data_IF_648602015863
#
_entry.id   IF_648602015863
#
_cell.length_a   1.000
_cell.length_b   1.000
_cell.length_c   1.000
_cell.angle_alpha   90.00
_cell.angle_beta   90.00
_cell.angle_gamma   90.00
#
_symmetry.space_group_name_H-M   'P 1'
#
loop_
_entity.id
_entity.type
_entity.pdbx_description
1 polymer ?
#
# COMPACT_ATOMS: atom_id res chain seq x y z
N UNK A 1 -3.79 24.78 -17.69
CA UNK A 1 -4.56 25.38 -17.04
C UNK A 1 -3.93 25.74 -15.65
N UNK A 2 -3.41 26.91 -15.38
CA UNK A 2 -3.05 27.24 -14.01
C UNK A 2 -3.56 26.31 -13.13
N UNK A 3 -2.66 26.22 -11.90
CA UNK A 3 -2.49 24.70 -11.07
C UNK A 3 -3.34 25.80 -9.88
N UNK A 4 -4.77 25.03 -9.47
CA UNK A 4 -5.57 25.13 -8.30
C UNK A 4 -4.77 25.33 -6.95
N UNK A 5 -4.07 26.95 -6.76
CA UNK A 5 -3.84 26.88 -5.58
C UNK A 5 -3.97 26.13 -4.38
N UNK A 6 -3.36 24.76 -3.82
CA UNK A 6 -3.47 24.31 -2.42
C UNK A 6 -4.62 25.10 -1.43
N UNK A 7 -4.04 26.05 -1.31
CA UNK A 7 -4.37 27.01 -0.02
C UNK A 7 -4.32 27.93 -0.64
N UNK A 8 -4.83 29.49 0.29
CA UNK A 8 -4.64 30.41 -0.09
C UNK A 8 -3.46 31.23 0.42
N UNK A 9 -2.68 32.14 0.32
CA UNK A 9 -1.47 32.60 0.77
C UNK A 9 -2.04 33.11 2.38
N UNK A 10 -3.09 33.57 2.62
CA UNK A 10 -3.27 33.59 3.84
C UNK A 10 -3.46 32.19 4.80
N UNK A 11 -3.74 31.38 4.52
CA UNK A 11 -3.95 29.56 4.89
C UNK A 11 -2.37 29.38 5.04
N UNK A 12 -1.62 29.61 3.54
CA UNK A 12 -0.04 29.25 3.99
C UNK A 12 0.36 29.68 5.12
N UNK A 13 0.12 31.14 5.16
CA UNK A 13 0.66 31.70 6.69
C UNK A 13 0.32 31.35 7.84
N UNK A 14 -1.06 30.49 8.03
CA UNK A 14 -1.78 30.05 8.98
C UNK A 14 -1.12 28.98 9.44
N UNK A 15 -0.96 27.83 8.09
CA UNK A 15 -0.03 26.27 8.64
C UNK A 15 0.91 26.69 9.38
N UNK A 16 1.99 27.73 8.62
CA UNK A 16 3.29 27.91 9.03
C UNK A 16 3.48 28.22 10.35
N UNK A 17 2.69 29.24 10.61
CA UNK A 17 2.60 29.87 11.92
C UNK A 17 2.20 28.45 12.90
N UNK A 18 0.95 27.44 13.04
CA UNK A 18 0.69 26.47 13.54
C UNK A 18 2.48 25.76 14.00
N UNK A 19 2.71 24.95 12.50
CA UNK A 19 4.25 24.58 12.71
C UNK A 19 5.43 25.39 13.76
N UNK A 20 5.60 26.06 13.20
CA UNK A 20 6.79 26.98 14.01
C UNK A 20 5.97 27.11 15.30
N UNK A 21 4.73 27.20 15.73
CA UNK A 21 4.58 26.88 17.21
C UNK A 21 4.22 25.93 18.12
N UNK A 22 4.52 24.86 17.00
CA UNK A 22 4.40 23.44 17.16
C UNK A 22 2.99 22.81 17.89
N UNK A 23 2.05 24.34 17.19
CA UNK A 23 0.90 23.95 17.58
C UNK A 23 -0.09 23.08 17.08
N UNK A 24 -0.15 21.27 17.11
CA UNK A 24 -0.57 20.47 16.58
C UNK A 24 -2.17 20.70 16.05
N UNK A 25 -2.70 20.61 17.62
CA UNK A 25 -3.85 20.73 17.36
C UNK A 25 -4.77 21.69 16.87
N UNK A 26 -4.15 23.28 16.94
CA UNK A 26 -4.53 24.08 16.38
C UNK A 26 -4.63 23.80 14.45
N UNK A 27 -3.14 23.12 13.85
CA UNK A 27 -3.33 22.73 12.92
C UNK A 27 -4.03 22.30 12.27
N UNK A 28 -4.81 20.95 13.00
CA UNK A 28 -5.71 19.68 12.64
C UNK A 28 -7.01 20.53 12.79
N UNK A 29 -7.28 21.04 13.96
CA UNK A 29 -8.74 21.84 13.68
C UNK A 29 -8.50 22.80 12.67
N UNK A 30 -7.69 23.69 11.93
CA UNK A 30 -7.24 24.26 10.89
C UNK A 30 -8.22 23.43 9.85
N UNK A 31 -7.08 22.83 9.35
CA UNK A 31 -7.13 21.49 8.40
C UNK A 31 -8.53 20.80 8.22
N UNK A 32 -9.49 20.52 9.45
CA UNK A 32 -10.71 20.12 9.33
C UNK A 32 -12.01 21.01 8.17
N UNK A 33 -11.80 22.37 8.48
CA UNK A 33 -11.49 22.92 7.81
C UNK A 33 -12.07 22.89 6.38
N UNK A 34 -11.32 22.06 5.56
CA UNK A 34 -10.74 21.73 4.03
C UNK A 34 -11.34 19.97 4.08
N UNK A 35 -11.98 19.64 5.14
CA UNK A 35 -12.45 18.41 4.67
C UNK A 35 -13.53 17.93 3.70
N UNK A 36 -13.17 16.43 2.88
CA UNK A 36 -14.36 16.50 1.40
C UNK A 36 -15.35 15.26 2.19
N UNK A 37 -16.59 15.72 1.59
CA UNK A 37 -17.42 14.45 1.81
C UNK A 37 -17.02 13.16 1.62
N UNK A 38 -15.82 12.77 1.03
CA UNK A 38 -15.76 11.52 0.00
C UNK A 38 -15.48 10.52 1.64
N UNK A 39 -14.21 10.92 1.87
CA UNK A 39 -13.47 10.23 3.26
C UNK A 39 -13.59 10.70 4.68
N UNK A 40 -14.20 12.50 4.93
CA UNK A 40 -14.28 13.09 5.94
C UNK A 40 -12.99 13.61 6.18
N UNK A 41 -12.01 13.55 5.42
CA UNK A 41 -10.55 14.42 5.49
C UNK A 41 -10.11 15.07 4.51
N UNK A 42 -9.15 16.31 4.93
CA UNK A 42 -8.82 17.17 3.52
C UNK A 42 -8.09 15.94 2.47
N UNK A 43 -8.17 17.04 1.40
CA UNK A 43 -7.55 16.42 0.13
C UNK A 43 -5.72 15.70 0.35
N UNK A 44 -5.83 14.80 -0.53
CA UNK A 44 -4.58 13.83 -0.54
C UNK A 44 -3.13 14.93 -0.77
N UNK A 45 -3.50 16.15 -1.53
CA UNK A 45 -2.47 17.09 -1.52
C UNK A 45 -2.34 17.78 -0.76
N UNK A 46 -3.10 18.46 -0.33
CA UNK A 46 -3.35 19.26 1.24
C UNK A 46 -2.58 18.76 2.19
N UNK A 47 -2.56 16.94 2.44
CA UNK A 47 -2.22 16.39 3.51
C UNK A 47 -0.43 16.48 3.50
N UNK A 48 -0.06 16.21 1.84
CA UNK A 48 0.95 16.28 1.76
C UNK A 48 2.04 17.49 1.67
N UNK A 49 1.02 18.68 0.99
CA UNK A 49 1.87 20.15 1.63
C UNK A 49 2.06 20.06 2.96
N UNK A 50 1.43 19.97 3.86
CA UNK A 50 1.32 19.74 5.34
C UNK A 50 2.97 18.91 5.67
N UNK A 51 2.45 17.55 5.36
CA UNK A 51 4.16 16.95 5.60
C UNK A 51 5.15 17.26 5.36
N UNK A 52 5.05 17.94 3.94
CA UNK A 52 6.63 18.70 3.77
C UNK A 52 6.33 19.59 4.61
N UNK A 53 5.66 20.72 4.32
CA UNK A 53 5.91 21.89 5.34
C UNK A 53 6.41 21.50 7.06
N UNK A 54 6.04 20.06 7.70
CA UNK A 54 6.51 19.64 8.97
C UNK A 54 8.19 19.07 8.84
N UNK A 55 8.40 18.48 7.51
CA UNK A 55 9.84 18.07 7.73
C UNK A 55 10.51 19.38 7.43
N UNK A 56 10.35 20.07 6.57
CA UNK A 56 10.93 21.33 5.77
C UNK A 56 11.42 22.25 7.49
N UNK A 57 10.32 22.62 8.26
CA UNK A 57 10.47 23.02 9.75
C UNK A 57 11.46 22.16 10.57
N UNK A 58 11.93 21.15 10.25
CA UNK A 58 12.30 20.20 11.12
C UNK A 58 13.69 20.16 10.98
N UNK A 59 13.69 20.22 9.25
CA UNK A 59 15.12 20.33 9.07
C UNK A 59 16.08 21.52 9.01
N UNK A 60 14.96 22.70 8.96
CA UNK A 60 15.55 24.30 9.06
C UNK A 60 15.70 24.56 10.71
N UNK A 61 15.31 23.68 11.50
CA UNK A 61 15.20 24.34 12.97
C UNK A 61 16.43 23.27 14.03
N UNK A 62 16.31 22.23 13.55
CA UNK A 62 17.40 21.19 14.43
C UNK A 62 18.57 20.69 13.26
N UNK A 63 19.69 20.05 14.48
CA UNK A 63 20.42 19.44 13.66
C UNK A 63 20.15 17.96 13.34
N UNK A 64 20.88 17.84 12.18
CA UNK A 64 20.50 16.42 11.37
C UNK A 64 20.41 15.12 12.64
N UNK A 65 21.44 15.10 13.78
CA UNK A 65 21.25 13.91 14.45
C UNK A 65 19.43 13.81 15.15
N UNK A 66 18.90 14.93 15.61
CA UNK A 66 17.85 14.88 16.15
C UNK A 66 16.59 15.04 15.06
N UNK A 67 16.64 15.04 13.90
CA UNK A 67 15.58 14.86 13.04
C UNK A 67 14.58 13.89 13.39
N UNK A 68 15.08 12.27 12.91
CA UNK A 68 14.42 11.40 13.78
C UNK A 68 13.52 11.15 14.58
N UNK A 69 14.20 11.81 16.12
CA UNK A 69 13.63 12.10 17.18
C UNK A 69 12.38 12.87 17.29
N UNK A 70 12.53 14.04 16.35
CA UNK A 70 11.53 15.26 16.36
C UNK A 70 10.61 14.62 15.60
N UNK A 71 10.45 14.12 14.68
CA UNK A 71 9.78 14.05 13.63
C UNK A 71 8.53 12.34 14.30
N UNK A 72 9.63 11.49 14.88
CA UNK A 72 8.99 10.50 15.30
C UNK A 72 7.66 11.41 16.71
N UNK A 73 8.28 11.81 17.30
CA UNK A 73 7.55 13.26 18.19
C UNK A 73 6.30 13.42 17.47
N UNK A 74 6.69 14.32 16.88
CA UNK A 74 5.37 14.87 16.20
C UNK A 74 4.45 13.86 15.46
N UNK A 75 4.98 12.80 14.78
CA UNK A 75 3.78 11.49 14.45
C UNK A 75 3.10 10.73 15.74
N UNK A 76 3.77 10.82 16.35
CA UNK A 76 3.38 10.12 17.90
C UNK A 76 2.22 10.65 18.28
N UNK A 77 2.55 12.03 18.52
CA UNK A 77 1.19 13.02 19.03
C UNK A 77 -0.46 13.04 17.98
N UNK A 78 0.48 13.30 16.89
CA UNK A 78 -0.78 13.17 15.63
C UNK A 78 -1.92 12.01 15.59
N UNK A 79 -0.60 10.78 15.54
CA UNK A 79 -1.44 9.52 15.30
C UNK A 79 -2.11 9.32 16.75
N UNK A 80 -1.89 9.59 18.16
CA UNK A 80 -2.44 9.52 18.83
C UNK A 80 -4.32 10.43 19.28
N UNK A 81 -3.95 11.42 18.13
CA UNK A 81 -5.35 11.99 18.12
C UNK A 81 -6.55 11.30 17.67
N UNK A 82 -7.72 11.54 17.82
CA UNK A 82 -9.41 10.54 17.38
C UNK A 82 -9.38 11.39 16.11
N UNK A 83 -8.92 12.66 15.30
CA UNK A 83 -8.97 13.05 13.95
C UNK A 83 -8.53 12.13 12.83
N UNK A 84 -9.24 11.89 12.26
CA UNK A 84 -8.35 11.04 11.04
C UNK A 84 -7.05 11.59 10.07
N UNK A 85 -7.38 13.00 9.71
CA UNK A 85 -6.62 13.29 9.37
C UNK A 85 -4.86 13.99 9.65
N UNK A 86 -5.59 13.75 11.20
CA UNK A 86 -4.28 13.78 12.25
C UNK A 86 -3.40 12.25 12.19
N UNK A 87 -4.44 11.24 12.29
CA UNK A 87 -3.46 10.23 12.20
C UNK A 87 -2.87 9.92 10.73
N UNK A 88 -3.66 10.20 9.54
CA UNK A 88 -3.19 10.08 8.32
C UNK A 88 -1.66 10.95 7.96
N UNK A 89 -1.69 12.38 8.47
CA UNK A 89 -0.34 13.02 8.58
C UNK A 89 0.45 12.39 9.80
N UNK A 90 0.07 12.07 10.75
CA UNK A 90 1.16 11.18 11.49
C UNK A 90 1.62 10.18 11.16
N UNK A 91 0.97 9.11 10.37
CA UNK A 91 1.60 7.98 10.38
C UNK A 91 2.43 8.15 8.87
N UNK A 92 1.82 9.44 8.19
CA UNK A 92 3.24 10.09 6.81
C UNK A 92 4.41 10.10 7.25
N UNK A 93 4.35 10.74 8.26
CA UNK A 93 5.99 11.22 8.86
C UNK A 93 6.64 10.33 9.56
N UNK A 94 5.84 9.10 9.66
CA UNK A 94 6.55 7.69 10.77
C UNK A 94 7.93 7.27 9.75
N UNK A 95 7.81 7.34 8.74
CA UNK A 95 9.03 6.78 8.19
C UNK A 95 10.51 7.76 8.35
N UNK A 96 10.13 8.51 8.41
CA UNK A 96 11.17 9.70 8.57
C UNK A 96 12.01 9.48 10.49
N UNK A 97 10.63 9.53 11.11
CA UNK A 97 11.15 9.13 12.57
C UNK A 97 11.29 7.99 13.02
N UNK A 98 11.15 6.85 12.33
CA UNK A 98 11.26 5.02 12.44
C UNK A 98 12.47 4.70 13.09
N UNK A 99 13.53 5.33 12.86
CA UNK A 99 14.79 4.90 13.28
C UNK A 99 14.78 5.21 14.84
N UNK A 100 14.20 6.67 15.25
CA UNK A 100 14.57 6.54 16.86
C UNK A 100 13.78 5.52 17.57
N UNK A 101 12.79 5.03 17.54
CA UNK A 101 12.23 4.08 18.50
C UNK A 101 11.36 3.03 17.67
N UNK A 102 11.97 2.08 16.65
CA UNK A 102 11.26 1.18 15.96
C UNK A 102 10.22 -0.01 16.61
N UNK A 103 10.35 0.04 17.86
CA UNK A 103 9.18 -0.26 18.78
C UNK A 103 8.08 -0.20 18.51
N UNK A 104 8.22 1.22 18.99
CA UNK A 104 6.87 2.10 19.13
C UNK A 104 6.22 2.38 18.02
N UNK A 105 7.02 2.74 16.79
CA UNK A 105 6.89 3.17 15.34
C UNK A 105 6.14 1.78 14.75
N UNK A 106 5.89 0.50 15.26
CA UNK A 106 5.78 -0.63 14.83
C UNK A 106 4.52 -0.95 15.53
N UNK A 107 4.17 -0.85 17.04
CA UNK A 107 2.80 -0.38 17.93
C UNK A 107 1.79 0.40 16.73
N UNK A 108 2.42 2.07 16.93
CA UNK A 108 1.77 2.78 15.68
C UNK A 108 1.08 2.81 14.33
N UNK A 109 1.73 1.52 13.84
CA UNK A 109 1.53 1.16 12.37
C UNK A 109 1.03 0.00 12.82
N UNK A 110 1.14 -0.86 13.20
CA UNK A 110 -0.39 -1.79 13.54
C UNK A 110 -1.47 -1.22 14.10
N UNK A 111 -1.25 -0.52 15.16
CA UNK A 111 -3.14 0.20 15.49
C UNK A 111 -3.53 1.39 14.58
N UNK A 112 -2.76 1.99 13.54
CA UNK A 112 -3.34 2.74 12.40
C UNK A 112 -3.91 1.85 11.23
N UNK A 113 -3.09 1.21 11.03
CA UNK A 113 -3.06 -0.34 9.98
C UNK A 113 -4.80 -0.92 10.14
N UNK A 114 -5.18 -1.36 11.51
CA UNK A 114 -6.50 -1.18 12.14
C UNK A 114 -7.52 -0.34 12.20
N UNK A 115 -6.98 0.67 11.69
CA UNK A 115 -8.51 1.84 12.27
C UNK A 115 -9.60 1.75 11.57
N UNK A 116 -10.56 1.96 11.80
CA UNK A 116 -11.43 1.74 11.46
C UNK A 116 -12.19 2.79 10.04
N UNK A 117 -11.77 3.77 9.87
CA UNK A 117 -11.65 4.65 8.28
C UNK A 117 -10.85 3.66 7.52
N UNK A 118 -11.21 3.58 6.39
CA UNK A 118 -10.33 2.81 5.13
C UNK A 118 -9.24 3.92 5.15
N UNK A 119 -9.62 4.79 4.73
CA UNK A 119 -8.28 6.02 3.92
C UNK A 119 -6.85 5.99 5.07
N UNK A 120 -7.45 5.96 6.57
CA UNK A 120 -6.24 5.82 7.76
C UNK A 120 -5.50 4.71 7.30
N UNK A 121 -6.42 3.59 6.71
CA UNK A 121 -5.27 2.03 7.04
C UNK A 121 -5.02 2.20 5.49
N UNK A 122 -4.96 3.04 4.61
CA UNK A 122 -4.10 3.17 3.24
C UNK A 122 -3.07 4.25 3.98
N UNK A 123 -3.00 5.17 4.33
CA UNK A 123 -1.78 5.79 4.54
C UNK A 123 -1.05 4.90 5.52
N UNK A 124 -1.83 3.98 6.59
CA UNK A 124 -0.76 3.21 7.34
C UNK A 124 0.51 2.26 6.40
N UNK A 125 -0.63 1.59 4.97
CA UNK A 125 0.14 0.72 3.97
C UNK A 125 1.13 1.63 3.53
N UNK A 126 0.85 2.96 2.99
CA UNK A 126 2.09 3.58 2.19
C UNK A 126 2.92 3.99 3.03
N UNK A 127 2.83 4.07 4.30
CA UNK A 127 4.19 4.12 5.78
C UNK A 127 4.88 3.48 5.38
N UNK A 128 4.16 2.11 5.95
CA UNK A 128 4.79 0.89 5.61
C UNK A 128 5.70 -0.09 4.45
N UNK A 129 5.24 0.36 2.93
CA UNK A 129 5.79 0.60 1.97
C UNK A 129 7.08 1.15 2.15
N UNK A 130 6.55 2.76 3.02
CA UNK A 130 8.14 3.64 2.68
C UNK A 130 9.10 3.16 3.79
N UNK A 131 8.94 2.42 4.58
CA UNK A 131 9.92 2.00 5.65
C UNK A 131 10.55 0.86 5.43
N UNK A 132 9.70 -0.27 4.58
CA UNK A 132 10.24 -1.34 3.99
C UNK A 132 11.22 -0.83 2.55
N UNK A 133 11.29 0.59 2.52
CA UNK A 133 12.24 1.08 0.86
C UNK A 133 13.48 1.28 2.00
N UNK A 134 13.01 2.30 3.26
CA UNK A 134 14.06 3.13 3.77
C UNK A 134 15.18 2.21 5.02
N UNK A 135 14.66 1.05 5.71
CA UNK A 135 15.56 0.13 6.69
C UNK A 135 15.05 -1.08 6.19
N UNK A 136 16.33 -1.87 5.92
CA UNK A 136 16.19 -3.27 5.36
C UNK A 136 15.89 -4.12 6.60
N UNK A 137 16.48 -4.04 7.73
CA UNK A 137 15.72 -4.60 8.96
C UNK A 137 14.23 -4.76 9.81
N UNK A 138 13.67 -3.69 8.79
CA UNK A 138 12.28 -3.87 8.57
C UNK A 138 10.91 -5.16 8.73
N UNK A 139 12.43 -5.61 7.45
CA UNK A 139 12.13 -7.01 6.77
C UNK A 139 11.86 -7.85 7.90
N UNK A 140 12.42 -8.36 8.87
CA UNK A 140 12.14 -9.29 9.74
C UNK A 140 10.73 -8.87 10.78
N UNK A 141 10.39 -7.86 10.91
CA UNK A 141 8.92 -7.31 12.05
C UNK A 141 8.01 -7.55 10.68
N UNK A 142 7.96 -7.25 9.37
CA UNK A 142 7.26 -7.46 8.49
C UNK A 142 6.84 -9.47 8.40
N UNK A 143 7.96 -9.82 8.35
CA UNK A 143 7.54 -11.03 8.31
C UNK A 143 7.07 -11.89 9.06
N UNK A 144 6.95 -11.68 10.51
CA UNK A 144 6.23 -11.78 11.83
C UNK A 144 4.33 -11.38 11.48
N UNK A 145 4.70 -10.04 10.94
CA UNK A 145 2.96 -9.38 10.71
C UNK A 145 2.19 -10.01 9.56
N UNK A 146 2.73 -10.81 8.77
CA UNK A 146 2.44 -11.89 7.47
C UNK A 146 1.28 -12.97 8.72
N UNK A 147 1.80 -13.17 10.21
CA UNK A 147 0.77 -13.97 10.82
C UNK A 147 -0.03 -13.35 11.78
N UNK A 148 -0.44 -11.86 11.74
CA UNK A 148 -1.10 -11.16 12.67
C UNK A 148 -2.63 -11.63 12.68
N UNK A 149 -3.11 -11.78 13.22
CA UNK A 149 -4.58 -12.24 13.78
C UNK A 149 -5.77 -10.98 12.63
N UNK A 150 -5.46 -9.32 12.84
CA UNK A 150 -6.58 -8.56 12.11
C UNK A 150 -6.19 -8.90 10.77
N UNK A 151 -7.20 -8.91 9.51
CA UNK A 151 -7.17 -9.14 8.48
C UNK A 151 -6.66 -7.45 7.86
N UNK A 152 -7.04 -6.72 8.25
CA UNK A 152 -6.45 -4.80 8.95
C UNK A 152 -4.65 -4.93 8.52
N UNK A 153 -4.30 -5.38 9.46
CA UNK A 153 -2.74 -5.70 9.35
C UNK A 153 -2.09 -6.25 8.50
N UNK A 154 -2.43 -7.61 7.95
CA UNK A 154 -2.43 -8.64 6.83
C UNK A 154 -2.47 -7.38 5.55
N UNK A 155 -3.63 -6.98 5.21
CA UNK A 155 -3.56 -6.10 4.20
C UNK A 155 -2.80 -5.14 4.13
N UNK A 156 -2.52 -4.68 5.00
CA UNK A 156 -1.54 -3.55 5.21
C UNK A 156 -0.25 -3.73 4.53
N UNK A 157 0.36 -4.92 4.80
CA UNK A 157 1.75 -5.38 4.86
C UNK A 157 2.09 -5.72 3.45
N UNK A 158 0.81 -6.20 2.72
CA UNK A 158 1.23 -5.95 1.10
C UNK A 158 1.82 -4.90 0.66
N UNK A 159 1.45 -4.20 1.04
CA UNK A 159 2.40 -3.01 0.60
C UNK A 159 3.52 -2.55 1.18
N UNK A 160 4.53 -3.42 2.05
CA UNK A 160 5.75 -3.84 2.13
C UNK A 160 6.29 -3.93 0.66
N UNK A 161 5.54 -5.27 -0.02
CA UNK A 161 6.55 -5.52 -1.21
C UNK A 161 6.26 -4.49 -1.88
N UNK A 162 5.92 -3.44 -2.69
CA UNK A 162 6.15 -2.08 -3.19
C UNK A 162 7.29 -1.19 -2.99
N UNK A 163 7.56 -1.11 -1.27
CA UNK A 163 8.72 -0.54 -0.76
C UNK A 163 10.08 -1.56 -1.32
N UNK A 164 9.89 -3.15 -0.72
CA UNK A 164 10.87 -4.34 -1.01
C UNK A 164 11.37 -4.17 -2.70
N UNK A 165 10.30 -4.29 -3.53
CA UNK A 165 10.26 -3.51 -5.15
C UNK A 165 11.14 -2.34 -5.66
N UNK A 166 11.04 -1.67 -4.86
CA UNK A 166 11.39 0.25 -5.41
C UNK A 166 13.20 -0.24 -5.01
N UNK A 167 13.55 -1.28 -3.49
CA UNK A 167 14.92 -1.89 -3.62
C UNK A 167 15.47 -2.47 -4.21
N UNK A 168 14.63 -2.96 -5.05
CA UNK A 168 15.57 -4.00 -6.28
C UNK A 168 15.30 -5.89 -5.68
N UNK A 169 14.72 -6.06 -4.19
CA UNK A 169 14.77 -6.95 -3.46
C UNK A 169 13.49 -7.80 -3.35
N UNK A 170 13.16 -8.54 -5.00
CA UNK A 170 11.74 -8.81 -5.47
C UNK A 170 11.86 -10.46 -5.08
N UNK A 171 13.19 -11.16 -4.46
CA UNK A 171 12.82 -12.21 -4.06
C UNK A 171 12.11 -12.44 -2.64
N UNK A 172 12.79 -11.33 -2.12
CA UNK A 172 12.04 -11.08 -0.43
C UNK A 172 10.43 -10.28 -0.62
N UNK A 173 10.11 -9.74 -1.56
CA UNK A 173 8.75 -9.30 -2.13
C UNK A 173 8.00 -10.23 -2.12
N UNK A 174 8.35 -11.43 -2.73
CA UNK A 174 7.95 -12.74 -3.10
C UNK A 174 7.30 -13.54 -1.90
N UNK A 175 8.52 -13.96 -1.29
CA UNK A 175 9.11 -14.46 0.31
C UNK A 175 7.57 -13.69 1.39
N UNK A 176 7.59 -12.64 1.44
CA UNK A 176 6.58 -11.81 2.22
C UNK A 176 5.35 -12.09 1.44
N UNK A 177 5.05 -12.07 0.62
CA UNK A 177 3.27 -12.33 -0.11
C UNK A 177 3.16 -13.86 0.14
N UNK A 178 3.95 -14.90 -0.34
CA UNK A 178 3.62 -16.30 0.04
C UNK A 178 2.78 -16.95 0.99
N UNK A 179 3.05 -16.99 2.25
CA UNK A 179 2.15 -17.12 3.39
C UNK A 179 0.91 -16.54 3.15
N UNK A 180 0.37 -15.07 2.98
CA UNK A 180 -0.76 -14.49 2.58
C UNK A 180 -2.02 -15.09 1.39
N UNK A 181 -0.85 -15.72 0.34
CA UNK A 181 -1.75 -16.15 -0.57
C UNK A 181 -2.62 -16.93 -0.65
N UNK A 182 -2.01 -17.96 0.81
CA UNK A 182 -3.35 -18.85 1.01
C UNK A 182 -5.00 -18.39 1.86
N UNK A 183 -4.74 -16.92 2.45
CA UNK A 183 -5.60 -16.22 2.82
C UNK A 183 -7.10 -16.40 2.27
N UNK A 184 -7.97 -16.60 2.82
CA UNK A 184 -9.48 -16.77 2.07
C UNK A 184 -10.55 -15.35 1.76
N UNK A 185 -10.25 -14.19 2.92
CA UNK A 185 -10.55 -13.31 3.32
C UNK A 185 -10.39 -12.50 1.97
N UNK A 186 -11.70 -11.69 1.63
CA UNK A 186 -11.67 -11.32 -0.04
C UNK A 186 -11.30 -9.93 0.37
N UNK A 187 -10.92 -8.85 0.98
CA UNK A 187 -10.34 -7.98 1.43
C UNK A 187 -8.46 -8.05 0.90
N UNK A 188 -7.90 -9.15 1.62
CA UNK A 188 -6.81 -9.33 1.54
C UNK A 188 -6.74 -9.63 -0.45
N UNK A 189 -7.41 -11.02 -0.47
CA UNK A 189 -7.34 -11.47 -2.23
C UNK A 189 -7.38 -9.71 -3.13
N UNK A 190 -8.59 -9.35 -2.96
CA UNK A 190 -8.70 -8.06 -4.24
C UNK A 190 -7.58 -7.21 -3.77
N UNK A 191 -6.68 -7.40 -3.34
CA UNK A 191 -4.95 -6.42 -2.83
C UNK A 191 -4.19 -7.05 -3.83
N UNK A 192 -3.98 -8.36 -3.29
CA UNK A 192 -2.60 -9.39 -3.57
C UNK A 192 -2.78 -9.57 -4.80
N UNK A 193 -3.55 -10.58 -5.43
CA UNK A 193 -3.50 -11.05 -6.63
C UNK A 193 -3.94 -9.84 -8.24
N UNK A 194 -4.66 -9.02 -8.22
CA UNK A 194 -4.80 -8.42 -9.19
C UNK A 194 -3.87 -7.00 -9.07
N UNK A 195 -4.21 -6.59 -7.58
CA UNK A 195 -3.05 -5.27 -7.58
C UNK A 195 -1.64 -5.44 -7.73
N UNK A 196 -1.27 -6.00 -5.92
CA UNK A 196 0.34 -6.29 -5.89
C UNK A 196 1.30 -7.31 -6.78
N UNK A 197 0.55 -8.52 -7.47
CA UNK A 197 0.77 -9.10 -7.70
C UNK A 197 0.88 -8.56 -9.13
N UNK A 198 -0.32 -8.48 -9.79
CA UNK A 198 -0.30 -7.85 -11.32
C UNK A 198 0.19 -7.09 -11.88
N UNK A 199 -0.62 -5.59 -10.89
CA UNK A 199 -0.53 -3.88 -11.30
C UNK A 199 0.96 -3.80 -10.69
N UNK A 200 1.52 -3.87 -9.98
CA UNK A 200 2.77 -3.83 -9.03
C UNK A 200 3.89 -4.22 -9.68
N UNK A 201 4.59 -5.64 -9.04
CA UNK A 201 5.28 -6.50 -9.52
C UNK A 201 4.91 -7.30 -10.63
N UNK A 202 4.20 -7.62 -11.27
CA UNK A 202 3.85 -8.33 -12.89
C UNK A 202 4.41 -6.89 -14.01
N UNK A 203 3.78 -5.34 -13.39
CA UNK A 203 4.31 -4.59 -14.79
C UNK A 203 5.62 -3.79 -14.51
N UNK A 204 6.48 -4.19 -13.20
CA UNK A 204 7.75 -3.71 -12.83
C UNK A 204 8.96 -5.09 -13.11
N UNK A 205 8.63 -6.35 -12.67
CA UNK A 205 9.40 -7.47 -13.08
C UNK A 205 8.70 -8.00 -13.42
N UNK A 206 8.62 -8.58 -14.35
CA UNK A 206 7.57 -9.21 -15.40
C UNK A 206 8.41 -10.34 -15.58
N UNK A 207 9.63 -10.48 -15.77
CA UNK A 207 10.44 -12.62 -15.75
C UNK A 207 10.01 -12.83 -14.33
N UNK A 208 10.61 -12.48 -13.22
CA UNK A 208 10.67 -12.88 -12.16
C UNK A 208 8.93 -13.00 -11.61
N UNK A 209 8.02 -12.03 -11.88
CA UNK A 209 6.53 -12.45 -11.68
C UNK A 209 6.06 -13.80 -12.25
N UNK A 210 6.61 -13.69 -13.56
CA UNK A 210 6.09 -15.14 -14.48
C UNK A 210 6.65 -16.32 -13.64
N UNK A 211 8.25 -16.47 -13.73
CA UNK A 211 9.19 -17.19 -13.16
C UNK A 211 8.21 -17.66 -11.56
N UNK A 212 7.67 -17.07 -11.11
CA UNK A 212 7.38 -16.98 -9.30
C UNK A 212 5.83 -17.39 -9.23
N UNK A 213 5.00 -17.42 -10.54
CA UNK A 213 3.56 -17.40 -10.37
C UNK A 213 3.80 -19.25 -11.32
N UNK A 214 4.57 -19.23 -12.24
CA UNK A 214 4.71 -20.79 -12.69
C UNK A 214 5.48 -21.77 -11.36
N UNK A 215 6.16 -21.28 -10.16
CA UNK A 215 6.77 -22.32 -9.33
C UNK A 215 5.02 -22.21 -8.70
N UNK A 216 4.42 -21.58 -8.11
CA UNK A 216 3.23 -21.41 -7.06
C UNK A 216 1.49 -22.48 -8.12
N UNK A 217 1.94 -22.68 -9.72
CA UNK A 217 1.05 -22.99 -10.34
C UNK A 217 1.26 -24.37 -9.46
N UNK A 218 1.88 -24.99 -8.82
CA UNK A 218 2.21 -26.22 -8.45
C UNK A 218 1.12 -26.51 -7.22
N UNK A 219 1.18 -25.43 -6.55
CA UNK A 219 0.54 -25.73 -5.52
C UNK A 219 -0.78 -25.61 -5.54
N UNK A 220 -1.85 -26.44 -4.98
CA UNK A 220 -3.27 -27.58 -5.16
C UNK A 220 -4.23 -26.26 -4.07
N UNK A 221 -3.55 -25.09 -3.34
CA UNK A 221 -4.61 -24.26 -2.70
C UNK A 221 -5.31 -23.55 -3.70
N UNK A 222 -6.68 -23.24 -3.08
CA UNK A 222 -8.22 -22.55 -3.89
C UNK A 222 -7.04 -21.56 -4.09
N UNK A 223 -6.85 -21.11 -2.91
CA UNK A 223 -6.79 -18.99 -2.67
C UNK A 223 -5.34 -18.93 -3.72
N UNK A 224 -4.50 -19.68 -3.30
CA UNK A 224 -3.72 -19.40 -4.61
C UNK A 224 -3.38 -19.07 -5.75
N UNK A 225 -4.30 -20.40 -6.48
CA UNK A 225 -4.87 -20.41 -7.53
C UNK A 225 -5.63 -19.67 -7.89
N UNK A 226 -6.05 -19.11 -7.29
CA UNK A 226 -7.04 -17.83 -7.41
C UNK A 226 -6.13 -16.56 -7.77
N UNK A 227 -5.45 -16.29 -6.50
CA UNK A 227 -4.46 -14.50 -6.90
C UNK A 227 -3.64 -15.00 -7.78
N UNK A 228 -3.19 -16.22 -8.82
CA UNK A 228 -2.44 -16.49 -9.67
C UNK A 228 -3.54 -15.86 -11.34
N UNK A 229 -4.54 -16.25 -11.00
CA UNK A 229 -5.56 -16.34 -12.18
C UNK A 229 -5.65 -14.50 -12.11
N UNK A 230 -6.18 -14.22 -11.15
CA UNK A 230 -6.22 -12.92 -10.64
C UNK A 230 -5.40 -11.86 -11.19
N UNK A 231 -4.16 -12.56 -10.51
CA UNK A 231 -2.59 -11.35 -11.05
C UNK A 231 -2.77 -10.46 -12.66
N UNK A 232 -3.76 -11.35 -13.44
CA UNK A 232 -3.78 -11.13 -14.92
C UNK A 232 -5.10 -10.29 -15.35
N UNK A 233 -6.05 -10.17 -14.53
CA UNK A 233 -7.29 -9.21 -14.32
C UNK A 233 -6.73 -7.90 -14.60
N UNK A 234 -5.87 -7.10 -14.98
CA UNK A 234 -5.45 -6.12 -15.02
C UNK A 234 -4.38 -5.16 -16.36
N UNK A 235 -3.66 -3.95 -15.92
CA UNK A 235 -2.93 -4.36 -16.78
C UNK A 235 -1.63 -4.67 -17.14
N UNK A 236 -0.97 -5.71 -16.28
CA UNK A 236 0.29 -6.96 -16.78
C UNK A 236 -0.66 -7.97 -17.58
N UNK A 237 -1.48 -8.72 -17.21
CA UNK A 237 -2.43 -9.58 -18.45
C UNK A 237 -2.42 -9.04 -19.43
N UNK A 238 -2.91 -7.53 -19.57
CA UNK A 238 -3.30 -7.15 -20.92
C UNK A 238 -1.96 -6.76 -22.00
N UNK A 239 -0.44 -6.51 -20.88
CA UNK A 239 0.74 -5.97 -21.61
C UNK A 239 1.46 -7.57 -22.01
N UNK A 240 0.52 -8.69 -21.54
CA UNK A 240 1.18 -9.75 -21.63
C UNK A 240 0.18 -10.96 -21.83
N UNK A 241 -0.62 -10.98 -23.00
CA UNK A 241 -1.86 -11.35 -23.43
C UNK A 241 -1.63 -13.16 -23.32
N UNK A 242 -0.25 -13.25 -24.36
CA UNK A 242 0.04 -14.87 -24.90
C UNK A 242 0.63 -15.71 -23.45
N UNK A 243 1.44 -15.05 -22.41
CA UNK A 243 1.85 -15.63 -21.22
C UNK A 243 0.89 -15.85 -20.53
N UNK A 244 -0.03 -14.50 -20.24
CA UNK A 244 -1.11 -15.01 -19.50
C UNK A 244 -1.91 -16.29 -19.75
N UNK A 245 -2.27 -16.40 -20.75
CA UNK A 245 -3.34 -17.28 -21.44
C UNK A 245 -2.83 -18.88 -21.22
N UNK A 246 -1.51 -18.71 -21.33
CA UNK A 246 -0.55 -20.02 -20.97
C UNK A 246 -0.93 -20.45 -19.39
N UNK A 247 -0.33 -19.63 -18.94
CA UNK A 247 -1.07 -19.97 -17.23
C UNK A 247 -2.55 -20.22 -17.16
N UNK A 248 -3.49 -18.79 -18.01
CA UNK A 248 -4.63 -19.72 -17.41
C UNK A 248 -5.02 -21.03 -18.00
N UNK A 249 -4.59 -21.46 -18.95
CA UNK A 249 -4.87 -22.98 -19.25
C UNK A 249 -4.80 -23.59 -18.74
N UNK A 250 -3.63 -23.84 -17.81
CA UNK A 250 -3.35 -24.92 -16.69
C UNK A 250 -4.31 -24.72 -15.49
N UNK A 251 -5.04 -23.23 -14.92
CA UNK A 251 -5.76 -23.27 -13.99
C UNK A 251 -7.11 -23.21 -14.52
N UNK A 252 -7.34 -23.12 -15.98
CA UNK A 252 -9.13 -23.98 -16.15
C UNK A 252 -9.10 -25.29 -15.88
N UNK A 253 -8.17 -25.95 -16.26
CA UNK A 253 -8.57 -27.83 -15.71
C UNK A 253 -8.85 -27.77 -13.91
N UNK A 254 -8.55 -26.54 -13.20
CA UNK A 254 -9.21 -26.63 -11.93
C UNK A 254 -11.07 -27.25 -11.82
N UNK A 255 -11.33 -28.18 -10.77
CA UNK A 255 -12.03 -28.06 -10.94
C UNK A 255 -13.64 -27.32 -9.62
N UNK A 256 -12.56 -26.48 -9.26
CA UNK A 256 -13.41 -25.39 -7.87
C UNK A 256 -13.82 -24.33 -8.35
N UNK A 257 -14.88 -24.23 -7.88
CA UNK A 257 -15.80 -22.79 -8.87
C UNK A 257 -15.09 -21.41 -8.24
N UNK A 258 -14.33 -21.30 -6.99
CA UNK A 258 -13.84 -20.17 -6.96
C UNK A 258 -12.75 -19.85 -8.27
N UNK A 259 -11.64 -21.04 -8.30
CA UNK A 259 -10.75 -20.96 -9.48
C UNK A 259 -11.69 -20.46 -10.96
N UNK A 260 -12.05 -21.92 -10.98
CA UNK A 260 -13.09 -21.42 -12.84
C UNK A 260 -13.65 -20.10 -12.30
N UNK A 261 -14.24 -19.07 -11.68
CA UNK A 261 -14.72 -17.90 -11.56
C UNK A 261 -13.48 -16.87 -11.79
N UNK A 262 -12.39 -17.06 -11.25
CA UNK A 262 -11.56 -16.21 -11.13
C UNK A 262 -11.05 -16.73 -12.98
N UNK A 263 -10.10 -17.58 -13.47
CA UNK A 263 -10.37 -17.95 -15.12
C UNK A 263 -11.07 -17.10 -15.97
N UNK A 264 -12.72 -17.18 -15.40
CA UNK A 264 -13.80 -16.78 -16.34
C UNK A 264 -13.62 -15.04 -16.25
N UNK A 265 -13.37 -15.05 -15.60
CA UNK A 265 -12.90 -13.42 -14.85
C UNK A 265 -12.25 -12.43 -15.38
N UNK A 266 -10.86 -13.51 -15.97
CA UNK A 266 -9.60 -13.04 -16.45
C UNK A 266 -9.75 -13.00 -17.61
N UNK A 267 -10.15 -13.63 -18.24
CA UNK A 267 -10.71 -14.15 -19.93
C UNK A 267 -11.45 -13.05 -20.05
N UNK A 268 -12.62 -12.84 -19.80
CA UNK A 268 -13.37 -11.73 -20.37
C UNK A 268 -12.95 -10.40 -19.80
N UNK A 269 -11.66 -10.23 -18.98
CA UNK A 269 -10.83 -8.91 -18.97
C UNK A 269 -10.40 -8.76 -19.98
N UNK A 270 -9.27 -10.00 -20.28
CA UNK A 270 -8.72 -10.08 -21.37
C UNK A 270 -9.45 -9.82 -23.08
N UNK A 271 -10.22 -10.40 -23.23
CA UNK A 271 -11.06 -10.17 -24.23
C UNK A 271 -12.03 -8.98 -24.77
N UNK A 272 -12.12 -8.54 -23.67
CA UNK A 272 -12.42 -6.74 -24.08
C UNK A 272 -11.26 -5.99 -24.67
N UNK A 273 -10.26 -6.36 -24.65
CA UNK A 273 -8.84 -5.99 -24.84
C UNK A 273 -8.21 -6.22 -25.87
N UNK A 274 -7.91 -7.78 -26.55
CA UNK A 274 -7.28 -8.16 -26.86
C UNK A 274 -8.49 -9.04 -28.46
N UNK A 275 -9.78 -9.07 -28.21
CA UNK A 275 -10.35 -9.54 -29.17
C UNK A 275 -10.20 -10.75 -29.55
N UNK A 276 -10.12 -11.59 -30.70
CA UNK A 276 -10.22 -12.58 -31.42
C UNK A 276 -8.73 -13.38 -31.13
N UNK A 277 -7.82 -12.25 -30.81
CA UNK A 277 -6.45 -13.06 -30.33
C UNK A 277 -6.93 -13.90 -28.72
N UNK A 278 -7.89 -13.82 -28.34
CA UNK A 278 -8.01 -14.80 -26.91
C UNK A 278 -9.50 -15.63 -27.36
N UNK A 279 -10.15 -15.27 -28.35
CA UNK A 279 -11.38 -15.90 -28.47
C UNK A 279 -11.04 -18.18 -29.19
N UNK A 280 -9.81 -17.83 -29.51
CA UNK A 280 -9.21 -19.73 -29.71
C UNK A 280 -9.08 -19.89 -28.16
N UNK A 281 -9.26 -19.11 -27.77
CA UNK A 281 -9.14 -20.22 -26.03
C UNK A 281 -10.46 -20.75 -25.40
N UNK A 282 -10.76 -21.57 -25.93
CA UNK A 282 -11.63 -22.45 -25.21
C UNK A 282 -11.34 -23.54 -23.65
N UNK A 283 -12.36 -22.87 -23.19
CA UNK A 283 -12.64 -23.94 -21.63
C UNK A 283 -12.57 -25.04 -21.61
#
# INVERSE_FOLDING_TARGET
MPSKKLFSEKDNNRITKFINNEDLKGLINFLNGFSTSHANTPKTEQKRYVIKKINEYVTLNYDASKWPKKIFRISESLTAFKVDAAKEIGVSLLPFGYSFNKKKSLEILVRIANDENWEVREYAGGAISSIAYIYNDFYRSLVKLTKHESVNVKRAILFAAIGLMKRKEIGKAFDLLEPLLYESNAYIKKNLGPFILGSYLGNNYPKETFAKLKEWLKIKDEHVRWNIAMAFNNSFGNKYPSEALKILKVLAKDERKVVKRAVVSTLRSLRKRHGEAVMSFEL
#
